data_IF_638543072207
#
_entry.id   IF_638543072207
#
_cell.length_a   1.000
_cell.length_b   1.000
_cell.length_c   1.000
_cell.angle_alpha   90.00
_cell.angle_beta   90.00
_cell.angle_gamma   90.00
#
_symmetry.space_group_name_H-M   'P 1'
#
loop_
_entity.id
_entity.type
_entity.pdbx_description
1 polymer ?
#
# COMPACT_ATOMS: atom_id res chain seq x y z
N UNK A 1 32.97 30.25 -14.24
CA UNK A 1 33.96 29.32 -13.80
C UNK A 1 33.17 28.29 -12.74
N UNK A 2 31.85 27.88 -13.38
CA UNK A 2 30.62 27.46 -12.69
C UNK A 2 30.96 25.60 -13.22
N UNK A 3 31.68 25.78 -14.99
CA UNK A 3 31.28 24.31 -15.13
C UNK A 3 32.25 22.80 -14.54
N UNK A 4 33.26 23.31 -13.95
CA UNK A 4 33.99 21.68 -13.39
C UNK A 4 33.18 21.14 -12.45
N UNK A 5 31.76 21.90 -11.47
CA UNK A 5 31.10 20.75 -10.49
C UNK A 5 29.91 20.47 -10.90
N UNK A 6 29.43 20.98 -11.83
CA UNK A 6 28.49 20.34 -13.02
C UNK A 6 28.62 19.07 -13.53
N UNK A 7 29.76 19.10 -14.09
CA UNK A 7 30.32 17.94 -14.98
C UNK A 7 30.65 16.51 -14.21
N UNK A 8 31.03 16.64 -12.60
CA UNK A 8 31.63 16.06 -11.88
C UNK A 8 30.69 15.13 -11.46
N UNK A 9 29.22 16.17 -10.96
CA UNK A 9 28.10 15.72 -10.46
C UNK A 9 27.02 14.70 -11.23
N UNK A 10 27.66 14.81 -12.83
CA UNK A 10 27.04 13.92 -13.80
C UNK A 10 27.81 13.02 -14.02
N UNK A 11 29.07 12.70 -14.19
CA UNK A 11 30.12 11.75 -14.10
C UNK A 11 29.64 10.93 -12.56
N UNK A 12 29.32 11.79 -11.65
CA UNK A 12 29.24 10.86 -10.54
C UNK A 12 27.44 9.97 -10.84
N UNK A 13 27.07 10.62 -11.12
CA UNK A 13 25.66 9.83 -11.33
C UNK A 13 25.68 9.03 -12.41
N UNK A 14 26.05 8.93 -13.64
CA UNK A 14 26.24 8.60 -14.55
C UNK A 14 27.33 6.82 -14.49
N UNK A 15 28.20 6.75 -13.04
CA UNK A 15 29.21 5.82 -12.48
C UNK A 15 28.00 4.98 -11.54
N UNK A 16 27.28 5.74 -10.47
CA UNK A 16 25.94 5.37 -9.57
C UNK A 16 25.43 4.69 -10.78
N UNK A 17 24.64 4.91 -11.77
CA UNK A 17 23.53 4.04 -12.89
C UNK A 17 24.32 2.81 -13.42
N UNK A 18 25.61 3.22 -13.45
CA UNK A 18 26.06 1.47 -14.48
C UNK A 18 26.47 0.59 -13.47
N UNK A 19 27.22 1.00 -12.46
CA UNK A 19 27.72 0.54 -11.20
C UNK A 19 26.25 -0.40 -10.77
N UNK A 20 24.93 0.39 -10.26
CA UNK A 20 23.66 -0.22 -9.84
C UNK A 20 22.87 -1.07 -10.83
N UNK A 21 23.28 -1.49 -11.86
CA UNK A 21 22.59 -2.47 -12.85
C UNK A 21 22.01 -3.77 -12.03
N UNK A 22 22.72 -4.24 -11.44
CA UNK A 22 22.79 -5.71 -10.53
C UNK A 22 21.52 -5.45 -9.45
N UNK A 23 21.94 -4.29 -8.62
CA UNK A 23 21.56 -4.04 -7.47
C UNK A 23 19.92 -3.59 -7.38
N UNK A 24 19.16 -3.16 -9.08
CA UNK A 24 18.56 -2.11 -9.44
C UNK A 24 17.40 -4.06 -9.96
N UNK A 25 17.64 -4.71 -10.47
CA UNK A 25 17.81 -6.15 -10.85
C UNK A 25 16.96 -6.42 -9.81
N UNK A 26 17.61 -6.86 -8.61
CA UNK A 26 17.05 -7.23 -6.86
C UNK A 26 16.08 -6.08 -7.14
N UNK A 27 16.05 -5.22 -6.55
CA UNK A 27 15.41 -3.94 -6.16
C UNK A 27 13.82 -4.38 -7.26
N UNK A 28 13.77 -4.67 -8.22
CA UNK A 28 12.40 -5.07 -9.03
C UNK A 28 11.90 -6.29 -8.78
N UNK A 29 13.03 -7.06 -8.44
CA UNK A 29 12.64 -8.18 -8.16
C UNK A 29 11.94 -8.23 -6.71
N UNK A 30 12.60 -8.04 -5.92
CA UNK A 30 12.09 -7.31 -4.34
C UNK A 30 10.17 -7.07 -4.74
N UNK A 31 10.32 -6.04 -4.97
CA UNK A 31 8.55 -5.36 -5.21
C UNK A 31 7.57 -6.41 -6.23
N UNK A 32 8.22 -7.34 -7.04
CA UNK A 32 7.51 -8.28 -7.48
C UNK A 32 7.55 -9.20 -6.48
N UNK A 33 8.34 -9.44 -5.58
CA UNK A 33 7.97 -10.55 -4.27
C UNK A 33 6.62 -10.02 -4.10
N UNK A 34 6.99 -8.97 -3.45
CA UNK A 34 5.75 -8.00 -2.37
C UNK A 34 4.29 -7.92 -2.71
N UNK A 35 4.52 -7.78 -4.23
CA UNK A 35 3.12 -7.15 -4.86
C UNK A 35 2.53 -8.26 -5.01
N UNK A 36 2.82 -9.58 -5.19
CA UNK A 36 1.71 -10.90 -5.46
C UNK A 36 1.60 -11.15 -4.28
N UNK A 37 2.18 -11.36 -2.84
CA UNK A 37 1.73 -11.42 -1.76
C UNK A 37 0.17 -10.45 -1.34
N UNK A 38 0.53 -9.35 -1.93
CA UNK A 38 -0.56 -7.92 -0.86
C UNK A 38 -1.38 -8.25 -2.39
N UNK A 39 -1.26 -8.48 -3.84
CA UNK A 39 -2.38 -8.52 -4.33
C UNK A 39 -3.11 -9.83 -4.06
N UNK A 40 -2.67 -11.14 -4.33
CA UNK A 40 -3.36 -12.76 -4.27
C UNK A 40 -3.60 -12.61 -2.57
N UNK A 41 -2.87 -12.68 -1.53
CA UNK A 41 -3.48 -13.24 -0.44
C UNK A 41 -4.32 -11.99 0.02
N UNK A 42 -3.37 -10.50 0.39
CA UNK A 42 -4.12 -10.09 1.12
C UNK A 42 -5.63 -9.34 0.51
N UNK A 43 -5.59 -8.93 -0.56
CA UNK A 43 -6.84 -8.55 -1.51
C UNK A 43 -7.79 -9.30 -1.76
N UNK A 44 -7.61 -10.63 -2.10
CA UNK A 44 -8.56 -11.45 -2.86
C UNK A 44 -9.06 -12.81 -1.68
N UNK A 45 -8.05 -13.65 -1.40
CA UNK A 45 -8.35 -15.14 -0.92
C UNK A 45 -8.20 -15.14 0.43
N UNK A 46 -7.18 -14.37 0.80
CA UNK A 46 -7.56 -14.40 2.52
C UNK A 46 -8.88 -13.72 3.09
N UNK A 47 -9.01 -12.87 2.93
CA UNK A 47 -10.72 -12.34 3.29
C UNK A 47 -11.75 -13.01 3.49
N UNK A 48 -12.02 -13.80 2.82
CA UNK A 48 -13.48 -14.53 2.32
C UNK A 48 -12.76 -15.88 3.10
N UNK A 49 -11.65 -16.26 2.58
CA UNK A 49 -11.20 -17.75 3.48
C UNK A 49 -11.10 -17.86 5.09
N UNK A 50 -10.52 -16.63 5.36
CA UNK A 50 -10.63 -15.99 7.11
C UNK A 50 -11.99 -16.16 7.59
N UNK A 51 -12.88 -15.67 6.87
CA UNK A 51 -14.58 -15.46 7.28
C UNK A 51 -14.96 -16.48 7.10
N UNK A 52 -14.96 -17.74 6.56
CA UNK A 52 -15.36 -18.85 6.52
C UNK A 52 -15.20 -19.36 7.71
N UNK A 53 -13.57 -19.25 8.17
CA UNK A 53 -13.37 -20.17 8.63
C UNK A 53 -14.05 -19.44 10.59
N UNK A 54 -13.64 -18.28 10.28
CA UNK A 54 -14.61 -17.46 11.84
C UNK A 54 -16.10 -18.00 11.82
N UNK A 55 -16.37 -18.00 10.81
CA UNK A 55 -17.99 -18.59 10.71
C UNK A 55 -18.16 -19.83 11.57
N UNK A 56 -17.13 -20.57 11.22
CA UNK A 56 -17.08 -22.47 11.53
C UNK A 56 -16.91 -22.73 12.85
N UNK A 57 -16.10 -21.25 13.46
CA UNK A 57 -15.77 -20.92 14.87
C UNK A 57 -16.46 -20.44 15.95
N UNK A 58 -17.63 -19.89 15.16
CA UNK A 58 -18.25 -18.79 15.96
C UNK A 58 -19.56 -19.36 17.11
N UNK A 59 -19.91 -18.99 17.94
CA UNK A 59 -21.24 -19.43 19.00
C UNK A 59 -22.40 -19.49 18.02
N UNK A 60 -23.63 -20.07 18.94
CA UNK A 60 -24.54 -19.83 17.97
C UNK A 60 -25.63 -18.36 17.63
N UNK A 61 -24.71 -17.45 18.38
CA UNK A 61 -25.34 -15.65 18.26
C UNK A 61 -24.16 -15.17 17.10
N UNK A 62 -23.07 -16.25 16.07
CA UNK A 62 -22.13 -15.54 15.51
C UNK A 62 -21.27 -14.79 16.03
N UNK A 63 -20.96 -15.20 16.97
CA UNK A 63 -19.98 -14.10 17.79
C UNK A 63 -18.32 -14.97 18.10
N UNK A 64 -17.42 -14.75 17.59
CA UNK A 64 -16.01 -15.32 18.15
C UNK A 64 -15.18 -14.51 19.72
N UNK A 65 -14.67 -15.09 20.17
CA UNK A 65 -14.45 -14.30 21.66
C UNK A 65 -12.59 -14.52 21.50
N UNK A 66 -12.16 -13.85 20.48
CA UNK A 66 -10.48 -13.84 20.47
C UNK A 66 -10.33 -12.76 22.11
N UNK A 67 -9.36 -13.28 22.60
CA UNK A 67 -8.85 -12.83 24.18
C UNK A 67 -10.26 -12.77 24.92
N UNK A 68 -11.31 -12.99 24.93
CA UNK A 68 -12.84 -12.70 25.72
C UNK A 68 -13.70 -11.28 25.02
N UNK A 69 -12.78 -11.23 23.97
CA UNK A 69 -14.15 -9.91 23.69
C UNK A 69 -14.91 -10.50 22.47
N UNK A 70 -16.01 -10.21 22.40
CA UNK A 70 -17.21 -10.59 21.57
C UNK A 70 -17.35 -9.77 20.20
N UNK A 71 -16.16 -10.47 18.95
CA UNK A 71 -16.19 -10.16 17.32
C UNK A 71 -17.00 -11.13 16.98
N UNK A 72 -18.04 -10.29 16.30
CA UNK A 72 -18.99 -10.50 14.92
C UNK A 72 -17.83 -11.07 14.20
N UNK A 73 -18.05 -12.48 13.69
CA UNK A 73 -17.61 -12.97 12.65
C UNK A 73 -16.87 -12.37 11.21
N UNK A 74 -18.30 -12.29 10.99
CA UNK A 74 -17.83 -11.37 9.31
C UNK A 74 -16.82 -10.13 9.86
N UNK A 75 -16.72 -9.83 10.90
CA UNK A 75 -16.12 -8.21 10.78
C UNK A 75 -14.17 -8.38 12.00
N UNK A 76 -14.13 -9.87 12.28
CA UNK A 76 -12.66 -10.50 12.19
C UNK A 76 -11.69 -9.91 10.86
N UNK A 77 -11.97 -10.15 10.04
CA UNK A 77 -11.01 -9.90 9.36
C UNK A 77 -10.70 -8.36 8.80
N UNK A 78 -11.54 -7.34 8.93
CA UNK A 78 -11.42 -5.90 9.04
C UNK A 78 -10.70 -5.74 10.24
N UNK A 79 -11.23 -6.09 11.20
CA UNK A 79 -10.26 -5.82 12.27
C UNK A 79 -8.71 -6.22 12.65
N UNK A 80 -8.62 -7.28 11.96
CA UNK A 80 -7.47 -7.70 11.67
C UNK A 80 -6.46 -7.07 10.74
N UNK A 81 -6.90 -6.51 9.41
CA UNK A 81 -6.67 -5.88 8.81
C UNK A 81 -5.96 -4.35 9.71
N UNK A 82 -6.99 -3.57 10.00
CA UNK A 82 -6.59 -2.30 10.41
C UNK A 82 -6.29 -2.78 11.98
N UNK A 83 -5.71 -3.67 12.78
CA UNK A 83 -4.49 -3.93 13.78
C UNK A 83 -3.72 -4.19 12.85
N UNK A 84 -3.46 -5.02 12.25
CA UNK A 84 -2.22 -5.09 11.47
C UNK A 84 -1.02 -3.76 11.26
N UNK A 85 -2.08 -3.31 10.39
CA UNK A 85 -1.86 -1.71 10.14
C UNK A 85 -1.55 -1.05 10.86
N UNK A 86 -2.06 -0.95 12.56
CA UNK A 86 -1.62 0.11 13.22
C UNK A 86 -0.48 -0.27 13.91
N UNK A 87 -0.05 -1.96 14.06
CA UNK A 87 0.77 -2.39 14.49
C UNK A 87 2.03 -1.82 14.00
N UNK A 88 1.92 -1.74 12.59
CA UNK A 88 3.18 -1.20 11.83
C UNK A 88 3.90 0.28 11.95
N UNK A 89 2.98 0.87 12.99
CA UNK A 89 3.35 1.98 13.27
C UNK A 89 4.77 2.08 14.41
N UNK A 90 4.47 1.20 14.93
CA UNK A 90 5.67 0.95 15.69
C UNK A 90 6.56 -0.22 15.16
N UNK A 91 6.43 -0.75 14.36
CA UNK A 91 7.80 -1.99 13.48
C UNK A 91 8.38 -1.38 12.57
N UNK A 92 8.08 -0.15 11.65
CA UNK A 92 8.33 0.30 10.19
C UNK A 92 9.21 1.48 10.63
N UNK A 93 9.11 2.44 12.08
CA UNK A 93 10.16 3.15 12.05
C UNK A 93 11.46 2.28 13.06
N UNK A 94 11.34 1.33 14.09
CA UNK A 94 11.88 0.42 14.45
C UNK A 94 13.21 -0.12 13.01
N UNK A 95 12.33 -0.98 12.39
CA UNK A 95 12.80 -1.25 11.44
C UNK A 95 13.79 -0.44 10.05
N UNK A 96 13.30 0.85 10.10
CA UNK A 96 14.25 1.59 9.74
C UNK A 96 15.48 2.04 10.41
N UNK A 97 15.05 2.16 11.41
CA UNK A 97 16.31 2.48 12.41
C UNK A 97 17.42 1.52 12.92
N UNK A 98 16.79 0.28 12.39
CA UNK A 98 17.64 -0.57 11.84
C UNK A 98 18.70 -1.02 10.97
N UNK A 99 18.24 -0.49 10.03
CA UNK A 99 18.99 -0.05 8.88
C UNK A 99 20.44 0.90 8.92
N UNK A 100 20.34 1.58 10.05
CA UNK A 100 21.91 2.73 10.38
C UNK A 100 22.82 1.71 11.17
N UNK A 101 21.90 0.75 11.81
CA UNK A 101 22.97 -0.18 12.33
C UNK A 101 23.50 -1.92 11.77
N UNK A 102 22.86 -2.12 11.17
CA UNK A 102 22.69 -3.41 10.51
C UNK A 102 23.08 -3.18 9.99
N UNK A 103 23.44 -4.81 8.83
CA UNK A 103 23.37 -4.70 6.89
C UNK A 103 22.12 -4.89 6.62
N UNK A 104 21.34 -4.01 5.36
CA UNK A 104 20.22 -3.70 4.89
C UNK A 104 19.95 -5.40 4.15
N UNK A 105 20.89 -6.09 3.99
CA UNK A 105 20.79 -7.24 3.48
C UNK A 105 20.08 -8.31 4.40
N UNK A 106 20.49 -8.55 5.38
CA UNK A 106 20.51 -9.34 6.64
C UNK A 106 18.96 -8.59 6.99
N UNK A 107 18.46 -7.53 7.02
CA UNK A 107 17.60 -7.35 7.55
C UNK A 107 16.41 -7.41 6.58
N UNK A 108 16.69 -6.89 5.48
CA UNK A 108 15.95 -7.35 4.57
C UNK A 108 15.76 -8.97 4.07
N UNK A 109 16.30 -9.84 4.40
CA UNK A 109 16.25 -11.28 4.30
C UNK A 109 15.54 -11.75 5.35
N UNK A 110 16.25 -11.19 6.97
CA UNK A 110 15.22 -11.57 7.61
C UNK A 110 14.20 -11.33 8.02
N UNK A 111 13.25 -10.26 7.67
CA UNK A 111 11.83 -9.80 7.60
C UNK A 111 11.08 -10.15 6.28
N UNK A 112 11.98 -10.20 5.46
CA UNK A 112 11.08 -11.15 3.91
C UNK A 112 10.87 -12.78 3.98
N UNK A 113 11.86 -13.39 4.48
CA UNK A 113 11.83 -14.92 5.31
C UNK A 113 10.66 -14.61 6.38
N UNK A 114 10.89 -14.13 7.39
CA UNK A 114 9.68 -14.10 8.37
C UNK A 114 8.14 -14.57 7.42
N UNK A 115 8.23 -13.10 7.07
CA UNK A 115 7.06 -13.00 6.13
C UNK A 115 6.42 -14.13 5.34
N UNK A 116 7.23 -14.57 4.41
CA UNK A 116 7.05 -15.68 3.40
C UNK A 116 6.83 -16.74 4.52
N UNK A 117 7.48 -16.94 5.55
CA UNK A 117 7.23 -18.14 6.45
C UNK A 117 5.98 -18.27 7.02
N UNK A 118 5.80 -16.81 7.17
CA UNK A 118 4.11 -16.61 7.79
C UNK A 118 2.95 -17.23 6.80
N UNK A 119 3.20 -16.26 5.57
CA UNK A 119 2.47 -16.81 4.22
C UNK A 119 2.58 -18.14 4.02
N UNK A 120 3.48 -19.07 4.21
CA UNK A 120 3.23 -20.22 3.39
C UNK A 120 2.84 -21.08 4.74
N UNK A 121 3.19 -20.64 6.12
CA UNK A 121 2.32 -21.51 7.16
C UNK A 121 0.72 -21.42 7.08
N UNK A 122 -0.18 -20.06 6.52
CA UNK A 122 -1.39 -19.80 6.20
C UNK A 122 -2.11 -20.72 5.48
N UNK A 123 -1.41 -22.20 4.88
CA UNK A 123 -1.74 -23.28 4.37
C UNK A 123 -2.10 -24.79 5.76
N UNK A 124 -1.46 -24.40 6.79
CA UNK A 124 -1.74 -24.97 7.95
C UNK A 124 -2.78 -24.84 8.84
N UNK A 125 -3.79 -23.86 8.22
CA UNK A 125 -4.83 -23.31 9.26
C UNK A 125 -6.05 -24.13 9.00
N UNK A 126 -6.64 -24.71 9.94
CA UNK A 126 -7.26 -25.47 10.55
C UNK A 126 -9.21 -25.18 10.28
N UNK A 127 -9.86 -25.68 9.94
CA UNK A 127 -11.08 -25.29 9.84
C UNK A 127 -11.69 -24.46 10.64
N UNK A 128 -11.23 -24.22 11.85
CA UNK A 128 -11.94 -23.21 13.00
C UNK A 128 -10.75 -22.62 13.78
N UNK A 129 -9.50 -22.61 13.02
CA UNK A 129 -8.15 -21.95 13.79
C UNK A 129 -7.85 -20.67 13.20
N UNK A 130 -8.98 -19.67 13.71
CA UNK A 130 -8.69 -18.37 13.00
C UNK A 130 -7.98 -17.62 14.07
N UNK A 131 -7.61 -17.58 15.63
CA UNK A 131 -6.78 -17.02 16.00
C UNK A 131 -4.91 -17.29 15.15
N UNK A 132 -4.84 -18.62 14.74
CA UNK A 132 -3.68 -19.29 13.86
C UNK A 132 -3.56 -17.81 12.87
N UNK A 133 -4.88 -17.97 11.77
CA UNK A 133 -4.52 -17.71 10.65
C UNK A 133 -4.73 -16.18 11.00
N UNK A 134 -5.35 -15.27 12.22
CA UNK A 134 -5.48 -13.68 12.29
C UNK A 134 -3.99 -13.41 12.62
N UNK A 135 -2.81 -14.35 13.35
CA UNK A 135 -1.25 -14.69 13.90
C UNK A 135 -0.47 -14.22 12.39
N UNK A 136 -0.72 -15.49 11.87
CA UNK A 136 0.24 -15.58 10.65
C UNK A 136 -0.13 -14.38 9.59
N UNK A 137 -1.40 -14.13 9.39
CA UNK A 137 -1.69 -12.83 8.87
C UNK A 137 -0.98 -11.29 9.41
N UNK A 138 -1.28 -11.29 10.26
CA UNK A 138 -0.57 -9.91 11.11
C UNK A 138 0.44 -10.10 11.60
N UNK A 139 1.81 -11.35 11.44
CA UNK A 139 3.27 -11.16 11.15
C UNK A 139 3.06 -11.01 9.69
N UNK A 140 2.62 -11.94 8.74
CA UNK A 140 3.02 -11.64 6.93
C UNK A 140 2.86 -9.71 6.81
N UNK A 141 2.33 -9.54 7.29
CA UNK A 141 1.77 -8.03 7.04
C UNK A 141 2.41 -7.03 7.28
N UNK A 142 3.13 -7.09 8.81
CA UNK A 142 4.12 -6.51 9.54
C UNK A 142 5.41 -6.76 8.89
N UNK A 143 5.52 -8.06 7.90
CA UNK A 143 6.67 -8.47 7.74
C UNK A 143 6.99 -7.97 6.51
N UNK A 144 5.78 -7.42 5.37
CA UNK A 144 5.42 -6.90 4.62
C UNK A 144 6.21 -5.38 4.52
N UNK A 145 4.94 -4.84 5.52
CA UNK A 145 5.57 -3.55 5.69
C UNK A 145 6.85 -3.25 5.85
N UNK A 146 7.62 -3.52 6.62
CA UNK A 146 9.04 -3.68 7.51
C UNK A 146 9.81 -3.72 6.55
N UNK A 147 9.82 -5.19 5.82
CA UNK A 147 10.82 -4.87 4.64
C UNK A 147 10.32 -4.30 3.51
N UNK A 148 9.51 -3.47 3.19
CA UNK A 148 8.65 -2.52 2.31
C UNK A 148 10.01 -1.36 2.51
N UNK A 149 10.12 -1.28 3.72
CA UNK A 149 11.05 0.38 4.24
C UNK A 149 12.27 0.13 4.28
N UNK A 150 12.63 -1.04 4.48
CA UNK A 150 14.13 -1.43 4.70
C UNK A 150 14.65 -1.38 2.64
N UNK A 151 13.57 -1.86 1.82
CA UNK A 151 14.08 -1.88 0.30
C UNK A 151 14.39 -0.91 0.02
N UNK A 152 13.13 0.19 0.37
CA UNK A 152 13.46 1.75 -0.06
C UNK A 152 14.43 2.68 0.08
N UNK A 153 15.26 2.05 0.96
CA UNK A 153 16.54 2.52 1.94
C UNK A 153 17.88 2.11 0.63
N UNK A 154 17.45 1.27 0.01
CA UNK A 154 18.58 1.16 -1.33
C UNK A 154 18.31 2.06 -2.07
N UNK A 155 17.48 2.63 -2.98
CA UNK A 155 17.30 3.41 -3.94
C UNK A 155 17.73 4.78 -3.99
N UNK A 156 18.72 5.23 -3.21
CA UNK A 156 19.99 6.23 -3.17
C UNK A 156 20.91 5.73 -3.71
N UNK A 157 21.14 4.47 -3.56
CA UNK A 157 22.19 3.72 -3.79
C UNK A 157 22.39 3.03 -5.21
N UNK A 158 21.22 2.85 -5.79
CA UNK A 158 20.73 2.34 -7.15
C UNK A 158 20.40 3.42 -7.77
N UNK A 159 20.13 4.14 -7.77
CA UNK A 159 19.83 5.42 -8.78
C UNK A 159 20.22 6.84 -8.50
N UNK A 160 20.74 7.96 -9.44
CA UNK A 160 20.87 9.04 -9.13
C UNK A 160 19.66 9.66 -9.05
N UNK A 161 19.37 11.19 -8.38
CA UNK A 161 18.25 11.63 -7.66
C UNK A 161 17.37 11.93 -9.59
N UNK A 162 18.01 12.25 -10.60
CA UNK A 162 17.00 12.33 -11.74
C UNK A 162 16.88 11.15 -12.16
N UNK A 163 16.87 10.08 -11.80
CA UNK A 163 17.00 8.81 -12.37
C UNK A 163 15.91 8.04 -11.25
N UNK A 164 15.83 8.38 -10.23
CA UNK A 164 14.79 7.56 -9.07
C UNK A 164 13.54 7.14 -9.13
N UNK A 165 12.54 8.30 -9.76
CA UNK A 165 10.68 8.37 -10.14
C UNK A 165 10.72 6.82 -11.36
N UNK A 166 11.77 7.01 -12.18
CA UNK A 166 11.85 6.22 -13.51
C UNK A 166 11.94 4.68 -12.91
N UNK A 167 13.21 4.72 -11.88
CA UNK A 167 13.48 3.34 -11.33
C UNK A 167 12.56 2.88 -10.52
N UNK A 168 11.62 3.80 -9.35
CA UNK A 168 10.29 3.39 -8.90
C UNK A 168 9.56 3.03 -9.74
N UNK A 169 9.35 3.45 -10.58
CA UNK A 169 7.75 3.63 -11.81
C UNK A 169 8.62 1.81 -12.64
N UNK A 170 9.18 1.32 -12.88
CA UNK A 170 9.75 0.37 -13.33
C UNK A 170 9.76 -0.88 -12.00
N UNK A 171 9.57 -0.28 -11.14
CA UNK A 171 9.83 -1.36 -9.94
C UNK A 171 8.14 -2.00 -9.54
N UNK A 172 7.31 -0.73 -9.56
CA UNK A 172 5.56 -1.02 -9.50
C UNK A 172 5.51 -1.79 -10.82
N UNK A 173 6.00 -1.26 -11.64
CA UNK A 173 5.57 -1.97 -13.13
C UNK A 173 5.92 -3.48 -13.24
N UNK A 174 7.57 -4.12 -12.95
CA UNK A 174 7.62 -5.16 -12.45
C UNK A 174 6.66 -5.81 -11.61
N UNK A 175 6.27 -4.96 -10.34
CA UNK A 175 5.60 -5.89 -9.23
C UNK A 175 3.84 -6.24 -10.17
N UNK A 176 3.14 -5.51 -10.40
CA UNK A 176 2.16 -5.36 -11.37
C UNK A 176 2.35 -6.11 -12.08
N UNK A 177 3.21 -6.66 -13.25
CA UNK A 177 3.16 -7.84 -14.08
C UNK A 177 3.83 -9.17 -13.35
N UNK A 178 4.58 -9.28 -12.32
CA UNK A 178 4.58 -10.20 -11.34
C UNK A 178 3.12 -10.54 -10.41
N UNK A 179 2.76 -9.75 -10.19
CA UNK A 179 1.59 -10.07 -9.04
C UNK A 179 -0.07 -10.73 -10.26
N UNK A 180 -0.45 -10.11 -11.58
CA UNK A 180 -0.89 -10.65 -12.59
C UNK A 180 -0.73 -12.25 -13.20
N UNK A 181 1.15 -12.61 -13.36
CA UNK A 181 1.12 -13.46 -13.73
C UNK A 181 0.79 -14.63 -12.59
N UNK A 182 0.44 -14.62 -11.38
CA UNK A 182 0.74 -15.14 -10.35
C UNK A 182 -0.92 -15.32 -10.09
N UNK A 183 -1.57 -14.20 -10.02
CA UNK A 183 -2.82 -14.24 -9.70
C UNK A 183 -3.50 -15.05 -11.19
N UNK A 184 -3.06 -14.65 -12.06
CA UNK A 184 -3.88 -15.87 -13.18
C UNK A 184 -3.03 -17.51 -12.77
N UNK A 185 -2.07 -17.86 -12.83
CA UNK A 185 -1.69 -18.77 -12.08
C UNK A 185 -3.07 -19.91 -10.99
N UNK A 186 -3.28 -18.75 -9.92
CA UNK A 186 -4.05 -18.88 -8.88
C UNK A 186 -5.44 -19.00 -9.10
N UNK A 187 -5.79 -18.40 -10.12
CA UNK A 187 -6.99 -18.37 -11.11
C UNK A 187 -7.07 -19.73 -12.10
N UNK A 188 -6.43 -20.54 -12.42
CA UNK A 188 -6.12 -21.84 -13.06
C UNK A 188 -6.08 -22.71 -12.00
N UNK A 189 -5.49 -22.55 -10.85
CA UNK A 189 -5.84 -23.34 -9.82
C UNK A 189 -6.96 -23.51 -8.97
N UNK A 190 -7.61 -22.33 -8.70
CA UNK A 190 -8.94 -22.21 -8.13
C UNK A 190 -9.96 -22.91 -9.49
N UNK A 191 -10.02 -22.60 -10.48
CA UNK A 191 -11.14 -22.61 -11.39
C UNK A 191 -10.99 -24.58 -11.76
N UNK A 192 -9.40 -25.65 -11.33
CA UNK A 192 -9.45 -26.76 -11.83
C UNK A 192 -9.68 -27.34 -10.63
N UNK A 193 -9.66 -26.91 -9.07
CA UNK A 193 -9.97 -27.41 -7.81
C UNK A 193 -10.57 -28.90 -7.93
N UNK A 194 -11.94 -28.92 -8.59
CA UNK A 194 -12.45 -29.90 -8.69
C UNK A 194 -12.03 -31.07 -9.16
N UNK A 195 -11.34 -30.66 -10.15
CA UNK A 195 -11.24 -31.66 -10.96
C UNK A 195 -9.59 -32.73 -10.75
N UNK A 196 -8.84 -31.81 -9.61
CA UNK A 196 -7.66 -32.06 -8.99
C UNK A 196 -8.33 -32.89 -7.79
N UNK A 197 -9.68 -33.28 -7.32
CA UNK A 197 -10.19 -33.78 -5.94
C UNK A 197 -9.52 -33.10 -4.68
N UNK A 198 -9.77 -31.53 -5.08
CA UNK A 198 -9.38 -30.66 -3.69
C UNK A 198 -10.46 -29.72 -3.66
N UNK A 199 -11.06 -29.62 -1.93
CA UNK A 199 -11.61 -28.77 -1.61
C UNK A 199 -11.87 -26.92 -2.35
N UNK A 200 -12.32 -26.01 -2.13
CA UNK A 200 -12.38 -24.62 -2.33
C UNK A 200 -11.31 -24.21 -1.32
N UNK A 201 -11.01 -24.61 0.01
CA UNK A 201 -10.32 -24.32 0.87
C UNK A 201 -9.13 -24.49 0.99
N UNK A 202 -8.70 -26.09 0.39
CA UNK A 202 -7.14 -26.76 0.22
C UNK A 202 -7.03 -25.61 -1.11
N UNK A 203 -7.74 -25.41 -2.24
CA UNK A 203 -7.38 -24.87 -3.44
C UNK A 203 -6.96 -23.42 -2.77
N UNK A 204 -7.31 -22.75 -1.94
CA UNK A 204 -7.33 -21.50 -1.65
C UNK A 204 -6.16 -21.54 -0.68
N UNK A 205 -5.87 -22.60 0.20
CA UNK A 205 -4.38 -23.00 1.09
C UNK A 205 -3.43 -23.16 0.30
N UNK A 206 -3.46 -23.63 -0.43
CA UNK A 206 -2.09 -24.25 -1.70
C UNK A 206 -1.47 -22.48 -2.49
N UNK A 207 -2.86 -21.32 -2.89
CA UNK A 207 -2.50 -20.43 -3.19
C UNK A 207 -1.68 -19.57 -2.85
N UNK A 208 -2.27 -20.11 -1.08
CA UNK A 208 -2.00 -19.03 -0.57
C UNK A 208 -0.22 -18.94 -0.18
N UNK A 209 0.26 -20.82 0.05
CA UNK A 209 1.25 -21.20 -0.11
C UNK A 209 1.85 -20.63 -1.26
N UNK A 210 1.73 -21.04 -2.19
CA UNK A 210 1.96 -20.48 -3.72
C UNK A 210 2.76 -19.07 -3.58
N UNK A 211 1.89 -18.12 -3.25
CA UNK A 211 2.20 -16.99 -2.83
C UNK A 211 3.67 -16.59 -2.10
N UNK A 212 3.46 -17.55 -0.91
CA UNK A 212 4.46 -17.27 0.34
C UNK A 212 6.09 -18.10 -0.31
N UNK A 213 5.94 -18.75 -0.89
CA UNK A 213 7.43 -19.80 -1.95
C UNK A 213 7.42 -18.73 -2.54
N UNK A 214 6.52 -17.92 -3.36
CA UNK A 214 6.90 -16.93 -4.86
C UNK A 214 7.64 -16.15 -3.67
N UNK A 215 7.45 -15.67 -2.79
CA UNK A 215 8.01 -14.03 -2.08
C UNK A 215 9.58 -14.54 -1.49
N UNK A 216 9.22 -16.08 -0.81
CA UNK A 216 10.90 -16.11 -0.36
C UNK A 216 11.74 -16.99 -1.59
N UNK A 217 11.35 -17.07 -2.74
CA UNK A 217 12.05 -17.71 -3.89
C UNK A 217 13.01 -16.14 -4.38
N UNK A 218 11.96 -15.16 -4.85
CA UNK A 218 12.26 -13.92 -5.32
C UNK A 218 12.80 -12.93 -4.19
N UNK A 219 12.51 -12.84 -2.87
CA UNK A 219 13.21 -12.56 -1.72
C UNK A 219 14.44 -12.78 -1.41
N UNK A 220 15.09 -14.19 -1.41
CA UNK A 220 16.10 -14.69 -1.42
C UNK A 220 16.80 -14.13 -2.80
N UNK A 221 16.25 -14.44 -3.95
CA UNK A 221 17.47 -13.55 -5.21
C UNK A 221 17.12 -11.81 -4.99
N UNK A 222 16.57 -11.26 -4.59
CA UNK A 222 16.91 -9.98 -4.40
C UNK A 222 17.69 -9.65 -3.49
N UNK A 223 18.12 -10.14 -2.21
CA UNK A 223 18.50 -10.53 -1.08
C UNK A 223 19.94 -10.32 -1.74
N UNK A 224 20.34 -11.54 -2.83
CA UNK A 224 21.55 -12.01 -3.17
C UNK A 224 21.73 -10.84 -4.15
N UNK A 225 21.04 -10.33 -5.33
CA UNK A 225 21.58 -9.09 -5.73
C UNK A 225 21.61 -7.71 -5.31
N UNK A 226 20.82 -7.97 -4.01
CA UNK A 226 21.33 -6.49 -3.21
C UNK A 226 22.92 -6.42 -2.59
N UNK A 227 23.20 -7.31 -2.31
CA UNK A 227 24.86 -7.56 -1.56
C UNK A 227 25.30 -6.96 -1.82
N UNK A 228 26.22 -5.99 -1.37
CA UNK A 228 27.16 -4.64 -1.46
C UNK A 228 26.74 -3.30 -1.64
N UNK A 229 25.77 -3.23 -1.55
CA UNK A 229 25.19 -2.35 -2.14
C UNK A 229 24.31 -1.82 -0.70
N UNK A 230 24.06 -2.34 0.65
CA UNK A 230 23.51 -2.44 1.63
C UNK A 230 24.38 -2.18 2.75
N UNK A 231 25.63 -1.69 2.78
CA UNK A 231 26.85 -1.39 3.69
C UNK A 231 26.05 -0.65 4.63
N UNK A 232 26.42 -0.54 5.69
CA UNK A 232 25.69 0.82 6.69
C UNK A 232 27.17 2.09 6.30
N UNK A 233 26.48 3.01 6.27
CA UNK A 233 27.51 4.62 6.19
C UNK A 233 28.66 4.05 7.25
N UNK A 234 29.86 4.60 7.15
CA UNK A 234 30.81 4.25 7.62
C UNK A 234 30.81 5.92 9.03
N UNK A 235 30.55 5.24 9.98
CA UNK A 235 30.37 6.23 11.05
C UNK A 235 31.18 7.35 11.14
N UNK A 236 30.65 8.31 10.83
CA UNK A 236 30.95 9.98 10.68
C UNK A 236 30.84 10.47 12.11
N UNK A 237 31.52 11.41 12.63
CA UNK A 237 31.36 11.65 13.62
C UNK A 237 30.41 12.52 14.20
N UNK A 238 29.63 13.04 13.29
CA UNK A 238 28.61 14.04 13.32
C UNK A 238 27.17 12.97 13.04
N UNK A 239 27.56 11.97 13.09
CA UNK A 239 26.37 10.86 13.59
C UNK A 239 25.51 10.83 14.62
N UNK A 240 26.35 11.02 15.72
CA UNK A 240 26.30 10.70 17.17
C UNK A 240 25.30 11.46 17.83
N UNK A 241 24.44 12.28 17.23
CA UNK A 241 23.11 12.47 17.47
C UNK A 241 21.76 11.71 18.19
N UNK A 242 21.33 11.48 19.06
CA UNK A 242 20.40 10.76 19.58
C UNK A 242 19.70 9.85 19.09
N UNK A 243 20.22 9.19 18.34
CA UNK A 243 19.50 7.89 17.80
C UNK A 243 18.41 6.87 18.44
N UNK A 244 17.77 7.53 19.08
CA UNK A 244 16.51 6.32 19.95
C UNK A 244 15.52 6.37 19.38
N UNK A 245 14.96 5.56 19.72
CA UNK A 245 13.17 5.58 19.21
C UNK A 245 12.37 6.89 19.49
N UNK A 246 12.90 7.12 20.76
CA UNK A 246 12.03 8.65 20.62
C UNK A 246 13.07 9.93 19.77
N UNK A 247 14.12 9.93 19.34
CA UNK A 247 14.59 10.81 18.31
C UNK A 247 14.08 11.03 17.07
N UNK A 248 13.81 9.89 16.60
CA UNK A 248 12.76 9.46 15.54
C UNK A 248 11.37 10.09 15.41
N UNK A 249 10.64 9.45 16.10
CA UNK A 249 9.41 10.25 16.71
C UNK A 249 9.64 11.73 17.04
N UNK A 250 10.07 12.48 17.51
CA UNK A 250 10.49 14.00 17.84
C UNK A 250 11.22 14.97 16.92
N UNK A 251 11.85 13.58 15.73
CA UNK A 251 12.28 14.18 14.51
C UNK A 251 10.66 14.61 13.47
N UNK A 252 10.71 14.08 13.29
CA UNK A 252 8.78 13.70 12.95
C UNK A 252 7.52 14.86 13.23
N UNK A 253 7.68 14.86 14.50
CA UNK A 253 7.18 15.63 15.27
C UNK A 253 7.73 17.33 14.93
N UNK A 254 8.65 17.76 15.11
CA UNK A 254 9.12 18.80 14.63
C UNK A 254 9.42 18.95 13.18
N UNK A 255 9.48 17.83 12.26
CA UNK A 255 8.92 18.21 10.54
C UNK A 255 7.75 18.31 9.83
N UNK A 256 6.77 17.83 10.82
CA UNK A 256 5.35 18.35 10.96
C UNK A 256 5.41 19.58 11.23
N UNK A 257 5.41 19.71 12.45
CA UNK A 257 5.51 21.17 13.05
C UNK A 257 6.21 22.14 12.14
N UNK A 258 7.35 22.01 11.48
CA UNK A 258 8.02 22.71 10.39
C UNK A 258 7.14 23.19 9.27
N UNK A 259 6.34 21.73 8.75
CA UNK A 259 5.46 22.00 7.66
C UNK A 259 3.85 23.38 7.55
N UNK A 260 4.34 23.89 9.18
CA UNK A 260 3.18 24.53 9.40
C UNK A 260 3.59 25.88 8.46
N UNK A 261 4.64 25.68 8.17
CA UNK A 261 4.97 27.19 7.34
C UNK A 261 4.51 27.07 5.88
N UNK A 262 4.19 25.40 5.52
CA UNK A 262 3.32 25.50 4.11
C UNK A 262 1.74 24.80 4.31
N UNK A 263 0.99 26.16 4.39
CA UNK A 263 -0.32 25.51 5.08
C UNK A 263 -1.19 24.99 3.59
N UNK A 264 -0.51 25.14 2.45
CA UNK A 264 -0.87 23.99 1.13
C UNK A 264 -0.92 22.79 1.27
N UNK A 265 0.52 22.40 1.97
CA UNK A 265 0.98 21.17 2.10
C UNK A 265 0.45 20.16 2.99
N UNK A 266 -0.08 21.08 4.05
CA UNK A 266 -0.68 20.63 5.22
C UNK A 266 -2.05 19.98 4.79
N UNK A 267 -2.87 20.54 3.88
CA UNK A 267 -3.97 20.55 3.70
C UNK A 267 -3.98 19.61 2.80
N UNK A 268 -3.08 19.34 1.49
CA UNK A 268 -2.90 18.37 0.90
C UNK A 268 -2.25 16.98 1.63
N UNK A 269 -1.83 17.47 2.69
CA UNK A 269 -1.28 15.77 3.78
C UNK A 269 -2.57 15.34 4.26
N UNK A 270 -3.36 15.98 5.01
CA UNK A 270 -4.46 15.72 5.45
C UNK A 270 -5.76 15.28 4.78
N UNK A 271 -5.92 15.89 3.24
CA UNK A 271 -6.71 15.17 1.47
C UNK A 271 -5.80 13.92 1.63
N UNK A 272 -4.97 13.68 1.72
CA UNK A 272 -4.57 12.57 1.21
C UNK A 272 -4.37 11.16 2.14
N UNK A 273 -3.99 11.59 3.10
CA UNK A 273 -4.29 10.67 4.17
C UNK A 273 -6.16 9.93 4.46
N UNK A 274 -6.65 11.22 4.03
CA UNK A 274 -8.03 10.91 4.47
C UNK A 274 -8.30 9.94 2.71
N UNK A 275 -8.23 10.37 1.92
CA UNK A 275 -8.69 9.52 -0.03
C UNK A 275 -7.73 8.10 0.34
N UNK A 276 -6.91 8.30 0.70
CA UNK A 276 -6.10 7.25 0.71
C UNK A 276 -6.37 6.12 1.49
N UNK A 277 -6.62 6.38 2.96
CA UNK A 277 -7.32 5.52 3.81
C UNK A 277 -8.27 4.89 2.90
N UNK A 278 -9.41 5.35 2.03
CA UNK A 278 -11.15 5.15 1.27
C UNK A 278 -10.27 4.12 0.62
N UNK A 279 -9.19 4.38 -0.51
CA UNK A 279 -8.75 3.56 -1.55
C UNK A 279 -7.88 2.58 -0.37
N UNK A 280 -6.82 2.90 0.06
CA UNK A 280 -6.53 1.02 0.75
C UNK A 280 -7.56 0.21 1.68
N UNK A 281 -8.91 0.70 1.80
CA UNK A 281 -9.84 0.04 2.46
C UNK A 281 -10.80 -0.64 1.17
N UNK A 282 -11.08 0.32 0.52
CA UNK A 282 -11.30 -0.17 -0.89
C UNK A 282 -10.53 -1.59 -1.78
N UNK A 283 -8.99 -1.41 -1.15
CA UNK A 283 -8.17 -2.47 -2.49
C UNK A 283 -8.23 -3.62 -1.25
N UNK A 284 -8.39 -3.57 -0.05
CA UNK A 284 -8.13 -4.32 1.07
C UNK A 284 -9.51 -5.65 1.59
N UNK A 285 -10.59 -5.04 0.81
CA UNK A 285 -11.78 -5.31 1.15
C UNK A 285 -12.59 -5.85 0.11
N UNK A 286 -12.51 -5.17 -0.52
CA UNK A 286 -13.00 -5.46 -1.76
C UNK A 286 -13.36 -7.25 -2.56
N UNK A 287 -12.37 -7.95 -2.06
CA UNK A 287 -12.83 -9.20 -2.33
C UNK A 287 -13.62 -10.21 -1.20
N UNK A 288 -13.33 -9.65 -0.29
CA UNK A 288 -14.34 -9.83 0.80
C UNK A 288 -15.79 -9.47 0.94
N UNK A 289 -15.92 -8.29 0.25
CA UNK A 289 -16.72 -7.64 -0.18
C UNK A 289 -17.34 -8.49 -1.35
N UNK A 290 -17.43 -8.47 -2.12
CA UNK A 290 -17.77 -9.30 -3.45
C UNK A 290 -18.30 -10.54 -3.28
N UNK A 291 -17.46 -11.47 -2.49
CA UNK A 291 -18.00 -13.00 -2.21
C UNK A 291 -18.72 -12.69 -1.06
N UNK A 292 -18.75 -12.11 0.11
CA UNK A 292 -19.75 -12.39 1.19
C UNK A 292 -21.08 -11.63 1.01
N UNK A 293 -21.15 -10.03 0.72
CA UNK A 293 -21.97 -9.14 0.24
C UNK A 293 -23.16 -9.77 -1.16
N UNK A 294 -22.30 -9.67 -2.12
CA UNK A 294 -22.71 -9.93 -3.55
C UNK A 294 -22.47 -11.25 -4.20
N UNK A 295 -22.57 -12.31 -3.05
CA UNK A 295 -22.07 -14.04 -3.35
C UNK A 295 -21.68 -14.20 -4.41
N UNK A 296 -20.64 -13.01 -5.40
CA UNK A 296 -19.91 -13.35 -6.38
C UNK A 296 -19.39 -14.97 -6.15
N UNK A 297 -18.58 -15.35 -7.27
CA UNK A 297 -17.07 -16.84 -7.11
C UNK A 297 -16.17 -15.77 -7.41
N UNK A 298 -15.38 -16.96 -6.48
CA UNK A 298 -13.85 -16.29 -6.40
C UNK A 298 -13.01 -16.40 -8.08
N UNK A 299 -13.45 -17.58 -8.58
CA UNK A 299 -12.75 -17.01 -9.82
C UNK A 299 -13.56 -15.59 -10.67
N UNK A 300 -15.08 -15.00 -10.32
CA UNK A 300 -15.35 -13.51 -11.12
C UNK A 300 -14.55 -12.27 -10.22
N UNK A 301 -14.13 -12.09 -9.04
CA UNK A 301 -13.79 -11.58 -8.29
C UNK A 301 -11.80 -11.16 -8.81
N UNK A 302 -11.58 -12.77 -9.18
CA UNK A 302 -9.95 -12.61 -9.49
C UNK A 302 -9.65 -12.51 -10.68
N UNK A 303 -10.51 -12.39 -11.58
CA UNK A 303 -10.38 -12.03 -13.13
C UNK A 303 -11.20 -10.74 -12.73
N UNK A 304 -11.71 -9.75 -11.90
CA UNK A 304 -11.81 -8.70 -12.03
C UNK A 304 -10.72 -8.16 -11.54
N UNK A 305 -10.27 -8.57 -10.59
CA UNK A 305 -9.01 -7.87 -10.01
C UNK A 305 -7.64 -7.98 -10.64
N UNK A 306 -7.50 -9.02 -11.86
CA UNK A 306 -6.95 -9.05 -13.21
C UNK A 306 -7.09 -8.07 -13.87
N UNK A 307 -8.14 -7.78 -14.35
CA UNK A 307 -7.91 -6.60 -15.16
C UNK A 307 -7.74 -5.22 -14.67
N UNK A 308 -7.87 -4.69 -13.12
CA UNK A 308 -7.52 -3.58 -12.73
C UNK A 308 -5.50 -3.73 -12.88
N UNK A 309 -5.13 -4.71 -12.54
CA UNK A 309 -3.68 -4.94 -12.90
C UNK A 309 -3.22 -3.92 -14.35
N UNK A 310 -4.07 -4.23 -15.18
CA UNK A 310 -4.03 -3.84 -16.70
C UNK A 310 -4.23 -1.98 -16.53
N UNK A 311 -5.52 -2.34 -16.26
CA UNK A 311 -6.23 -0.84 -16.27
C UNK A 311 -5.38 0.21 -15.47
N UNK A 312 -5.25 0.20 -14.28
CA UNK A 312 -4.49 0.78 -13.29
C UNK A 312 -3.44 1.19 -13.70
N UNK A 313 -2.54 1.01 -15.00
CA UNK A 313 -1.14 1.20 -15.75
C UNK A 313 -1.76 2.00 -16.67
N UNK A 314 -3.03 2.32 -17.34
CA UNK A 314 -3.36 2.85 -18.58
C UNK A 314 -4.07 3.97 -17.78
N UNK A 315 -4.31 4.07 -16.35
CA UNK A 315 -4.81 5.05 -15.63
C UNK A 315 -3.40 5.98 -15.54
N UNK A 316 -2.71 5.60 -14.96
CA UNK A 316 -1.30 6.06 -14.61
C UNK A 316 -0.71 7.38 -15.73
N UNK A 317 -1.06 6.55 -16.72
CA UNK A 317 -0.02 7.32 -18.13
C UNK A 317 -1.18 8.12 -18.04
N UNK A 318 -2.78 8.22 -18.51
CA UNK A 318 -4.04 9.43 -19.31
C UNK A 318 -3.39 9.93 -17.67
N UNK A 319 -3.42 9.90 -16.66
CA UNK A 319 -3.58 10.91 -15.69
C UNK A 319 -2.44 11.80 -15.29
N UNK A 320 -1.39 10.82 -15.62
CA UNK A 320 -0.22 12.23 -16.31
C UNK A 320 -0.38 13.21 -17.19
N UNK A 321 -1.03 12.97 -18.23
CA UNK A 321 -1.16 13.60 -19.69
C UNK A 321 -2.40 14.73 -19.19
N UNK A 322 -3.75 14.05 -18.58
CA UNK A 322 -4.85 14.85 -17.93
C UNK A 322 -3.94 16.05 -17.09
N UNK A 323 -3.04 15.52 -16.27
CA UNK A 323 -2.64 16.65 -15.06
C UNK A 323 -1.66 17.62 -15.65
N UNK A 324 -1.26 17.31 -16.95
CA UNK A 324 -0.51 18.75 -17.66
C UNK A 324 -0.71 19.12 -18.17
N UNK A 325 -2.45 18.93 -18.21
CA UNK A 325 -3.64 20.12 -19.23
C UNK A 325 -4.63 20.61 -18.54
N UNK A 326 -4.73 20.06 -17.09
CA UNK A 326 -5.67 20.40 -16.77
C UNK A 326 -5.45 20.96 -15.01
N UNK A 327 -3.78 20.52 -14.60
CA UNK A 327 -3.77 21.07 -13.49
C UNK A 327 -3.39 19.81 -12.63
N UNK A 328 -2.39 19.40 -11.93
CA UNK A 328 -2.31 17.57 -11.12
C UNK A 328 -3.04 17.47 -9.77
N UNK A 329 -4.07 19.12 -9.59
CA UNK A 329 -4.44 19.00 -8.11
C UNK A 329 -6.01 18.74 -8.90
N UNK A 330 -6.64 19.54 -9.62
CA UNK A 330 -8.18 19.21 -10.43
C UNK A 330 -8.04 18.13 -11.16
N UNK A 331 -7.19 17.56 -11.44
CA UNK A 331 -7.28 15.99 -11.95
C UNK A 331 -7.35 14.92 -10.90
N UNK A 332 -6.33 15.31 -9.66
CA UNK A 332 -6.60 14.13 -8.77
C UNK A 332 -7.98 14.71 -7.51
N UNK A 333 -9.03 16.05 -7.77
CA UNK A 333 -10.02 16.32 -7.00
C UNK A 333 -10.93 14.88 -8.04
N UNK A 334 -10.99 14.96 -9.31
CA UNK A 334 -11.69 14.15 -10.10
C UNK A 334 -11.22 13.01 -9.72
N UNK A 335 -10.36 12.63 -10.01
CA UNK A 335 -10.14 10.82 -9.44
C UNK A 335 -10.40 10.31 -8.15
N UNK A 336 -11.01 11.65 -6.97
CA UNK A 336 -11.43 11.35 -5.37
C UNK A 336 -12.84 11.60 -5.74
N UNK A 337 -13.66 12.70 -6.88
CA UNK A 337 -14.68 11.86 -7.14
C UNK A 337 -15.10 10.67 -7.62
N UNK A 338 -14.12 10.20 -8.40
CA UNK A 338 -14.79 8.86 -9.32
C UNK A 338 -14.74 8.13 -8.23
N UNK A 339 -13.63 8.16 -7.19
CA UNK A 339 -13.82 7.16 -6.09
C UNK A 339 -15.10 6.79 -5.90
N UNK A 340 -15.59 8.15 -5.06
CA UNK A 340 -16.78 8.33 -4.14
C UNK A 340 -17.66 7.61 -4.93
N UNK A 341 -18.04 7.77 -6.27
CA UNK A 341 -19.02 7.45 -7.14
C UNK A 341 -18.87 5.92 -6.82
N UNK A 342 -17.74 5.95 -7.23
CA UNK A 342 -17.33 4.18 -7.56
C UNK A 342 -17.42 3.52 -5.79
N UNK A 343 -17.42 3.81 -5.06
CA UNK A 343 -18.16 3.11 -3.57
C UNK A 343 -19.50 3.98 -3.62
N UNK A 344 -20.46 4.59 -4.04
CA UNK A 344 -21.57 4.38 -4.34
C UNK A 344 -22.12 3.20 -5.12
N UNK A 345 -21.58 3.21 -6.23
CA UNK A 345 -22.10 2.78 -7.20
C UNK A 345 -21.84 0.77 -6.55
N UNK A 346 -20.71 0.38 -6.36
CA UNK A 346 -20.28 -0.94 -5.22
C UNK A 346 -21.82 -1.23 -4.36
N UNK A 347 -22.16 -0.20 -3.85
CA UNK A 347 -22.83 -0.52 -2.52
C UNK A 347 -24.59 -0.65 -3.53
N UNK A 348 -24.85 -0.12 -4.69
CA UNK A 348 -25.68 -0.55 -5.42
C UNK A 348 -25.71 -2.16 -6.47
N UNK A 349 -24.85 -2.43 -6.13
CA UNK A 349 -24.40 -3.46 -7.01
C UNK A 349 -25.26 -4.57 -6.63
N UNK A 350 -26.14 -5.51 -8.04
CA UNK A 350 -27.34 -6.44 -7.85
C UNK A 350 -26.22 -7.45 -6.84
N UNK A 351 -27.31 -8.57 -6.36
CA UNK A 351 -26.34 -9.56 -5.89
C UNK A 351 -26.23 -10.78 -7.27
N UNK A 352 -24.79 -11.77 -7.05
CA UNK A 352 -24.03 -12.17 -8.33
C UNK A 352 -24.07 -11.04 -9.57
N UNK A 353 -24.28 -10.26 -9.38
CA UNK A 353 -23.72 -9.21 -11.02
C UNK A 353 -22.57 -9.61 -11.10
N UNK A 354 -21.96 -10.33 -11.60
CA UNK A 354 -19.82 -10.45 -11.84
C UNK A 354 -19.94 -9.26 -12.79
N UNK A 355 -20.50 -9.31 -14.22
CA UNK A 355 -20.59 -7.94 -15.05
C UNK A 355 -20.61 -6.63 -14.92
N UNK A 356 -21.55 -6.21 -13.89
CA UNK A 356 -21.51 -4.60 -13.15
C UNK A 356 -20.03 -4.63 -12.18
N UNK A 357 -20.01 -5.50 -11.59
CA UNK A 357 -18.63 -5.72 -10.04
C UNK A 357 -17.31 -5.60 -11.49
N UNK A 358 -17.03 -6.38 -12.36
CA UNK A 358 -16.03 -6.45 -12.69
C UNK A 358 -15.85 -4.88 -13.95
N UNK A 359 -17.07 -4.10 -13.79
CA UNK A 359 -17.17 -2.96 -14.73
C UNK A 359 -16.72 -2.19 -14.04
N UNK A 360 -17.25 -1.97 -12.80
CA UNK A 360 -16.78 -1.18 -11.53
C UNK A 360 -15.31 -1.27 -10.80
N UNK A 361 -14.80 -2.54 -10.85
CA UNK A 361 -13.48 -2.52 -10.98
C UNK A 361 -12.60 -1.95 -12.18
N UNK A 362 -12.93 -2.29 -13.21
CA UNK A 362 -11.95 -1.51 -14.24
C UNK A 362 -12.06 -0.02 -14.01
N UNK A 363 -13.04 0.68 -13.80
CA UNK A 363 -13.47 2.18 -13.32
C UNK A 363 -12.64 2.46 -12.70
N UNK A 364 -12.49 2.00 -11.18
CA UNK A 364 -11.81 2.00 -10.18
C UNK A 364 -10.14 2.04 -10.71
N UNK A 365 -9.66 0.86 -11.13
CA UNK A 365 -9.04 0.72 -11.45
C UNK A 365 -8.43 1.56 -11.99
N UNK A 366 -8.57 2.23 -12.88
CA UNK A 366 -8.52 3.42 -13.76
C UNK A 366 -8.11 4.62 -13.22
N UNK A 367 -8.78 5.11 -12.17
CA UNK A 367 -8.42 5.84 -11.26
C UNK A 367 -7.41 5.50 -10.39
N UNK A 368 -7.12 4.15 -9.66
CA UNK A 368 -6.61 3.68 -8.24
C UNK A 368 -4.74 4.34 -8.89
N UNK A 369 -4.65 3.87 -10.25
CA UNK A 369 -2.97 4.23 -11.00
C UNK A 369 -2.72 5.57 -10.78
N UNK A 370 -3.92 6.07 -11.55
CA UNK A 370 -3.85 7.88 -11.46
C UNK A 370 -3.62 9.02 -10.49
N UNK A 371 -4.06 8.34 -9.38
CA UNK A 371 -4.23 8.87 -8.21
C UNK A 371 -3.21 8.43 -7.11
N UNK A 372 -2.57 7.45 -7.35
CA UNK A 372 -1.15 7.21 -6.62
C UNK A 372 0.20 7.96 -7.07
N UNK A 373 -0.15 7.95 -8.60
CA UNK A 373 0.74 8.71 -9.82
C UNK A 373 0.85 10.00 -9.15
N UNK A 374 -0.37 11.17 -9.18
CA UNK A 374 -0.71 12.44 -8.75
C UNK A 374 -0.37 12.94 -7.60
N UNK A 375 -0.87 11.87 -6.43
CA UNK A 375 -0.63 12.61 -5.24
C UNK A 375 0.81 12.82 -4.94
N UNK A 376 1.85 12.02 -5.13
CA UNK A 376 3.06 12.55 -5.24
C UNK A 376 3.96 13.22 -5.41
N UNK A 377 3.26 13.37 -7.15
CA UNK A 377 3.96 14.64 -7.79
C UNK A 377 3.01 15.99 -7.04
N UNK A 378 2.03 16.61 -7.07
CA UNK A 378 1.13 17.16 -6.07
C UNK A 378 1.69 17.53 -5.24
N UNK A 379 1.88 16.76 -4.26
CA UNK A 379 2.72 17.09 -2.80
C UNK A 379 4.05 17.51 -3.09
N UNK A 380 5.37 17.18 -4.00
CA UNK A 380 6.16 17.62 -4.12
C UNK A 380 6.43 18.67 -4.62
N UNK A 381 5.20 19.60 -5.32
CA UNK A 381 5.19 20.62 -6.12
C UNK A 381 4.29 21.53 -5.08
N UNK A 382 4.25 21.03 -3.63
CA UNK A 382 3.84 22.60 -2.22
C UNK A 382 4.84 22.25 -1.44
N UNK A 383 5.50 22.01 -1.49
CA UNK A 383 6.84 21.54 -0.77
C UNK A 383 8.44 22.48 -1.73
N UNK A 384 9.38 23.19 -0.94
CA UNK A 384 10.69 23.48 -1.31
C UNK A 384 11.62 22.40 -1.93
N UNK A 385 11.94 22.81 -3.34
CA UNK A 385 12.53 21.64 -4.16
C UNK A 385 14.03 20.90 -3.17
N UNK A 386 14.80 22.13 -2.16
CA UNK A 386 15.75 21.29 -1.63
C UNK A 386 15.39 20.45 -0.79
N UNK A 387 14.22 20.88 -0.02
CA UNK A 387 13.94 19.99 1.41
C UNK A 387 12.76 18.78 0.43
N UNK A 388 12.62 18.92 -0.26
CA UNK A 388 11.37 17.77 -0.72
C UNK A 388 11.21 16.74 -0.58
N UNK A 389 12.81 15.87 -0.26
CA UNK A 389 13.25 14.43 -0.04
C UNK A 389 12.72 14.17 1.42
N UNK A 390 12.77 15.58 2.32
CA UNK A 390 12.67 15.54 3.88
C UNK A 390 11.08 15.12 3.86
N UNK A 391 10.48 16.12 2.89
CA UNK A 391 8.89 16.57 3.50
C UNK A 391 8.33 14.96 2.91
N UNK A 392 8.87 14.70 1.68
CA UNK A 392 7.70 13.31 1.03
C UNK A 392 8.49 12.08 2.37
N UNK A 393 9.63 11.80 3.08
CA UNK A 393 9.80 10.86 4.00
C UNK A 393 8.74 11.12 5.03
N UNK A 394 7.85 12.42 5.71
CA UNK A 394 6.77 12.63 6.17
C UNK A 394 5.53 12.27 5.90
N UNK A 395 5.49 12.56 4.87
CA UNK A 395 4.03 11.88 3.88
C UNK A 395 4.04 10.79 4.15
N UNK A 396 5.23 9.63 3.46
CA UNK A 396 4.89 8.47 3.77
C UNK A 396 4.62 7.78 5.15
N UNK A 397 5.50 8.40 6.15
CA UNK A 397 5.93 7.80 7.48
C UNK A 397 4.03 8.17 8.09
N UNK A 398 3.38 9.25 7.92
CA UNK A 398 2.27 9.62 8.70
C UNK A 398 1.03 9.20 7.35
N UNK A 399 0.76 8.25 6.51
CA UNK A 399 0.13 7.80 5.04
C UNK A 399 0.00 6.39 5.76
N UNK A 400 1.57 5.47 6.10
CA UNK A 400 1.81 4.35 6.44
C UNK A 400 1.00 4.45 8.26
N UNK A 401 0.78 5.42 9.10
CA UNK A 401 0.73 5.53 10.64
C UNK A 401 -0.95 5.72 10.66
N UNK A 402 -1.70 6.33 9.64
CA UNK A 402 -2.95 6.44 9.74
C UNK A 402 -3.75 5.43 9.03
N UNK A 403 -3.03 4.33 8.18
CA UNK A 403 -4.21 3.32 6.80
C UNK A 403 -4.55 2.81 7.52
N UNK A 404 -4.30 2.34 9.01
CA UNK A 404 -5.42 1.49 9.59
C UNK A 404 -6.99 2.13 9.89
N UNK A 405 -7.34 3.31 9.48
CA UNK A 405 -8.28 3.85 10.22
C UNK A 405 -9.76 3.47 9.17
N UNK A 406 -9.23 3.01 7.83
CA UNK A 406 -9.95 3.08 7.25
C UNK A 406 -10.92 1.41 7.69
N UNK A 407 -10.15 0.49 7.06
CA UNK A 407 -10.61 -1.16 7.37
C UNK A 407 -11.32 -0.87 8.91
N UNK A 408 -10.23 -0.21 10.03
CA UNK A 408 -10.90 -0.58 11.42
C UNK A 408 -12.45 0.21 11.57
N UNK A 409 -12.82 1.67 10.44
CA UNK A 409 -14.13 1.88 10.80
C UNK A 409 -15.10 1.02 9.42
N UNK A 410 -14.66 0.78 8.98
CA UNK A 410 -15.19 -0.40 8.58
C UNK A 410 -15.62 -1.48 9.05
N UNK A 411 -14.24 -2.41 9.62
CA UNK A 411 -14.90 -3.34 10.75
C UNK A 411 -15.96 -2.78 12.37
N UNK A 412 -15.48 -1.95 12.59
CA UNK A 412 -16.49 -1.17 13.75
C UNK A 412 -17.96 -1.17 13.44
N UNK A 413 -18.28 0.00 11.67
CA UNK A 413 -19.70 -0.10 11.18
C UNK A 413 -19.99 -1.64 11.03
N UNK A 414 -19.75 -2.25 10.43
CA UNK A 414 -19.93 -3.81 9.99
C UNK A 414 -20.22 -4.96 11.50
N UNK A 415 -19.33 -4.24 12.61
CA UNK A 415 -20.18 -4.74 14.19
C UNK A 415 -20.93 -4.43 14.47
N UNK A 416 -21.98 -3.24 14.39
CA UNK A 416 -23.15 -2.94 14.87
C UNK A 416 -23.99 -3.07 13.81
N UNK A 417 -24.02 -2.87 12.48
CA UNK A 417 -25.14 -2.98 11.54
C UNK A 417 -24.94 -4.51 10.85
N UNK A 418 -24.00 -5.38 11.13
CA UNK A 418 -24.01 -6.68 10.36
C UNK A 418 -24.01 -6.76 9.24
N UNK A 419 -24.16 -5.76 8.44
CA UNK A 419 -24.44 -5.27 7.09
C UNK A 419 -23.03 -4.98 6.26
N UNK A 420 -22.54 -5.39 5.11
CA UNK A 420 -21.68 -5.35 4.50
C UNK A 420 -21.63 -4.16 3.38
N UNK A 421 -23.01 -3.57 2.80
CA UNK A 421 -23.42 -2.63 2.15
C UNK A 421 -22.92 -1.52 3.23
N UNK A 422 -24.00 -1.41 4.22
CA UNK A 422 -23.10 0.01 5.00
C UNK A 422 -21.90 0.10 5.67
N UNK A 423 -21.39 -1.61 5.99
CA UNK A 423 -20.08 -0.76 6.28
C UNK A 423 -18.80 0.01 5.27
N UNK A 424 -19.21 -0.77 3.54
CA UNK A 424 -19.13 -0.63 2.50
C UNK A 424 -19.17 0.95 2.51
N UNK A 425 -20.28 1.48 2.58
CA UNK A 425 -20.43 3.11 2.83
C UNK A 425 -20.54 3.88 3.53
N UNK A 426 -19.68 3.88 5.08
CA UNK A 426 -18.69 4.23 5.85
C UNK A 426 -17.15 5.11 5.09
N UNK A 427 -17.21 4.03 3.56
CA UNK A 427 -15.79 4.40 3.15
C UNK A 427 -16.14 5.57 2.70
N UNK A 428 -17.35 6.49 2.69
CA UNK A 428 -17.50 7.17 1.73
C UNK A 428 -17.43 8.43 2.68
N UNK A 429 -16.70 8.54 3.57
CA UNK A 429 -17.05 9.66 4.58
C UNK A 429 -15.11 9.88 4.43
N UNK A 430 -14.48 8.93 4.12
CA UNK A 430 -13.05 9.11 3.87
C UNK A 430 -12.94 9.75 2.43
N UNK A 431 -13.88 9.46 1.65
CA UNK A 431 -13.26 10.44 -0.06
C UNK A 431 -14.17 11.68 0.61
N UNK A 432 -14.87 11.74 1.10
CA UNK A 432 -15.88 13.20 1.14
C UNK A 432 -15.13 14.34 1.93
N UNK A 433 -14.52 13.54 2.75
CA UNK A 433 -13.65 14.43 3.71
C UNK A 433 -12.65 14.47 3.10
N UNK A 434 -11.31 14.11 2.57
CA UNK A 434 -10.69 14.31 1.64
C UNK A 434 -11.15 15.05 0.47
N UNK A 435 -12.00 15.07 -0.38
CA UNK A 435 -12.59 15.88 -1.48
C UNK A 435 -12.38 17.56 -0.35
N UNK A 436 -13.38 17.90 0.02
CA UNK A 436 -13.27 19.05 1.29
C UNK A 436 -12.51 19.28 1.35
N UNK A 437 -10.93 18.79 1.94
CA UNK A 437 -9.72 19.01 2.39
C UNK A 437 -8.73 19.63 0.96
N UNK A 438 -9.34 18.82 -0.09
CA UNK A 438 -8.32 19.51 -1.06
C UNK A 438 -9.03 20.55 -1.52
N UNK A 439 -9.79 20.91 -1.28
CA UNK A 439 -10.75 22.41 -1.63
C UNK A 439 -10.64 23.39 -1.33
N UNK A 440 -10.61 22.67 0.57
CA UNK A 440 -10.18 24.04 1.31
C UNK A 440 -8.70 24.46 1.30
N UNK A 441 -7.47 23.85 0.64
CA UNK A 441 -6.25 24.09 1.07
C UNK A 441 -5.88 24.56 -0.51
N UNK A 442 -6.91 24.46 -1.66
CA UNK A 442 -6.89 25.51 -3.18
C UNK A 442 -6.98 26.89 -2.56
N UNK A 443 -8.16 27.49 -1.74
CA UNK A 443 -8.47 28.12 -1.36
C UNK A 443 -7.45 29.12 -0.29
N UNK A 444 -7.09 28.60 0.51
CA UNK A 444 -5.71 28.59 1.34
C UNK A 444 -4.70 29.09 0.42
N UNK A 445 -3.78 28.76 -0.47
CA UNK A 445 -2.61 28.73 -1.95
C UNK A 445 -3.23 29.99 -2.02
N UNK A 446 -4.79 30.18 -2.86
CA UNK A 446 -4.73 31.51 -3.50
C UNK A 446 -4.71 32.57 -2.61
N UNK A 447 -5.23 32.60 -1.40
CA UNK A 447 -5.21 33.53 -0.42
C UNK A 447 -3.84 34.32 -0.38
N UNK A 448 -3.11 33.17 -0.42
CA UNK A 448 -1.56 34.14 0.00
C UNK A 448 -0.87 34.26 -0.56
N UNK A 449 -0.93 33.73 -2.12
CA UNK A 449 -0.66 34.43 -3.43
C UNK A 449 -0.83 35.86 -3.58
N UNK A 450 -1.98 35.82 -3.24
CA UNK A 450 -2.40 37.35 -3.28
C UNK A 450 -2.40 38.42 -2.55
N UNK A 451 -2.08 38.21 -0.89
CA UNK A 451 -1.47 38.71 -0.12
C UNK A 451 0.16 39.05 -0.27
N UNK A 452 1.14 38.29 -1.12
CA UNK A 452 2.37 38.36 -1.08
C UNK A 452 2.19 38.89 -2.49
N UNK A 453 1.65 39.45 -3.61
CA UNK A 453 1.68 40.26 -4.92
C UNK A 453 1.45 41.82 -4.32
N UNK A 454 -0.20 41.62 -3.58
CA UNK A 454 -0.15 42.95 -2.67
C UNK A 454 0.99 43.70 -2.04
N UNK A 455 1.67 42.84 -1.48
CA UNK A 455 3.19 43.70 -0.55
C UNK A 455 4.04 43.50 -1.24
N UNK A 456 4.35 43.39 -2.59
CA UNK A 456 5.59 43.35 -3.53
C UNK A 456 5.04 44.61 -4.33
N UNK A 457 3.92 45.17 -4.73
CA UNK A 457 3.30 45.94 -5.13
C UNK A 457 2.92 47.26 -4.71
N UNK A 458 2.45 47.45 -3.66
CA UNK A 458 3.00 48.36 -2.53
C UNK A 458 3.70 48.67 -1.48
#
# INVERSE_FOLDING_TARGET
MAAPQQTRVAEDGEAVWRSGRRGRVGWYCYDGANSVFATTVISIFFGPFITDVCERAADGEGYLHPLGIPVLASSFFPFLVGLSVLLQIFVLPTAAALTERFDKGVLLGTLGFCGAGAGMGMYTIGDTDYLLGGTLFAVATMALGAANTVCNTYLPALAPPERRDRTSTQASATGFLCGGVVLMAALLVYARHETWGMTENEAVRLIMLGAGVWWLVFGAVSVRLLRGYGAPPAPTADTVGPSGRAGTYRALFAAVRQMRSYPGAIWFLVAFLLYNNGMQSVTSLVGTFAVEELGLKQDDVVTAVLAVQFVAFVGAIVGGRLAERFGGRTVLLGFVVVWFAAVVAGATIPERSAAAFTTLCVGAGFVVGGTYALSRSVFVSLVPRERAAEYFGIFETVNRCLAFLGPAAFGFVLQWTGSYRVAWLSILVFFLAGALALGLGSVAGKGRERRQKEMTHG
#
